data_IF_028404503313
#
_entry.id   IF_028404503313
#
_cell.length_a   1.000
_cell.length_b   1.000
_cell.length_c   1.000
_cell.angle_alpha   90.00
_cell.angle_beta   90.00
_cell.angle_gamma   90.00
#
_symmetry.space_group_name_H-M   'P 1'
#
loop_
_entity.id
_entity.type
_entity.pdbx_description
1 polymer ?
#
# COMPACT_ATOMS: atom_id res chain seq x y z
N UNK A 1 24.56 -36.10 -10.61
CA UNK A 1 23.45 -36.74 -11.28
C UNK A 1 22.88 -37.55 -9.89
N UNK A 2 21.90 -37.95 -9.77
CA UNK A 2 21.28 -39.12 -8.80
C UNK A 2 20.80 -40.78 -9.74
N UNK A 3 21.11 -41.51 -8.65
CA UNK A 3 20.80 -43.01 -9.54
C UNK A 3 20.10 -43.96 -8.70
N UNK A 4 19.15 -44.82 -8.92
CA UNK A 4 18.63 -45.71 -8.06
C UNK A 4 19.48 -47.09 -7.81
N UNK A 5 20.67 -47.24 -8.62
CA UNK A 5 21.25 -48.15 -8.32
C UNK A 5 22.79 -48.22 -8.36
N UNK A 6 23.17 -48.94 -7.59
CA UNK A 6 24.74 -49.04 -7.47
C UNK A 6 25.74 -49.31 -8.83
N UNK A 7 25.80 -48.16 -9.30
CA UNK A 7 26.76 -48.38 -10.63
C UNK A 7 26.14 -46.85 -11.14
N UNK A 8 25.64 -46.46 -11.20
CA UNK A 8 25.34 -45.12 -11.30
C UNK A 8 24.68 -44.88 -12.74
N UNK A 9 23.78 -46.21 -12.99
CA UNK A 9 22.77 -46.11 -13.96
C UNK A 9 21.01 -45.90 -12.91
N UNK A 10 20.09 -46.26 -13.52
CA UNK A 10 18.46 -45.94 -13.33
C UNK A 10 18.23 -44.72 -12.41
N UNK A 11 17.07 -44.05 -12.78
CA UNK A 11 16.19 -43.04 -12.82
C UNK A 11 15.43 -42.99 -11.39
N UNK A 12 15.78 -42.66 -10.32
CA UNK A 12 14.39 -41.97 -9.16
C UNK A 12 13.87 -42.30 -9.02
N UNK A 13 13.12 -43.22 -8.11
CA UNK A 13 11.67 -43.68 -8.06
C UNK A 13 10.86 -43.08 -6.74
N UNK A 14 9.88 -43.18 -6.76
CA UNK A 14 8.97 -42.58 -5.04
C UNK A 14 9.18 -43.53 -4.47
N UNK A 15 9.69 -44.85 -4.49
CA UNK A 15 10.15 -45.62 -3.30
C UNK A 15 11.70 -45.58 -3.02
N UNK A 16 12.42 -44.33 -3.19
CA UNK A 16 13.45 -44.24 -3.08
C UNK A 16 13.40 -43.20 -1.98
N UNK A 17 12.47 -42.32 -1.59
CA UNK A 17 11.90 -41.49 -0.82
C UNK A 17 11.39 -41.70 0.51
N UNK A 18 11.76 -41.41 1.85
CA UNK A 18 10.80 -41.31 3.08
C UNK A 18 10.42 -39.91 3.34
N UNK A 19 9.21 -39.66 3.40
CA UNK A 19 8.71 -38.78 3.98
C UNK A 19 8.19 -38.99 5.21
N UNK A 20 8.13 -38.11 6.57
CA UNK A 20 7.46 -37.55 7.18
C UNK A 20 7.03 -36.33 7.85
N UNK A 21 5.45 -36.21 8.40
CA UNK A 21 5.34 -34.60 9.12
C UNK A 21 5.53 -35.14 10.58
N UNK A 22 6.12 -34.12 11.33
CA UNK A 22 5.80 -34.09 12.84
C UNK A 22 4.91 -32.53 13.22
N UNK A 23 4.49 -32.74 14.18
CA UNK A 23 3.65 -31.41 14.81
C UNK A 23 2.03 -30.98 14.02
N UNK A 24 1.82 -30.16 14.24
CA UNK A 24 0.41 -29.81 14.07
C UNK A 24 -0.86 -31.21 13.51
N UNK A 25 -1.72 -30.41 12.72
CA UNK A 25 -3.20 -31.31 12.48
C UNK A 25 -2.71 -32.03 11.04
N UNK A 26 -1.65 -31.71 10.24
CA UNK A 26 -1.76 -32.29 8.57
C UNK A 26 -1.28 -33.49 9.01
N UNK A 27 -1.58 -34.58 8.40
CA UNK A 27 -0.81 -36.10 8.27
C UNK A 27 -0.58 -36.65 6.64
N UNK A 28 0.51 -37.56 6.44
CA UNK A 28 0.80 -38.05 5.42
C UNK A 28 0.05 -39.40 5.12
N UNK A 29 -0.75 -39.30 4.31
CA UNK A 29 -1.81 -40.38 3.45
C UNK A 29 -0.64 -41.57 3.47
N UNK A 30 0.82 -41.03 3.25
CA UNK A 30 1.72 -42.40 2.47
C UNK A 30 2.73 -41.65 3.04
N UNK A 31 3.95 -42.51 3.39
CA UNK A 31 5.32 -41.99 3.44
C UNK A 31 6.19 -41.82 1.71
N UNK A 32 5.55 -42.74 1.26
CA UNK A 32 6.34 -42.57 0.05
C UNK A 32 5.57 -41.71 -0.91
N UNK A 33 6.06 -40.89 -1.56
CA UNK A 33 5.82 -39.71 -2.70
C UNK A 33 4.81 -40.16 -3.58
N UNK A 34 3.43 -40.07 -4.02
CA UNK A 34 2.52 -40.57 -4.88
C UNK A 34 3.00 -40.21 -6.17
N UNK A 35 4.56 -39.37 -6.65
CA UNK A 35 4.57 -38.88 -7.92
C UNK A 35 6.31 -38.46 -8.16
N UNK A 36 6.94 -38.97 -8.94
CA UNK A 36 8.08 -37.81 -9.41
C UNK A 36 8.03 -37.45 -10.42
N UNK A 37 8.82 -36.46 -10.98
CA UNK A 37 9.05 -35.92 -12.24
C UNK A 37 10.68 -35.30 -12.04
N UNK A 38 11.59 -34.88 -13.02
CA UNK A 38 12.75 -35.02 -13.10
C UNK A 38 12.79 -33.21 -14.27
N UNK A 39 13.17 -31.94 -13.78
CA UNK A 39 13.85 -31.45 -14.69
C UNK A 39 15.32 -31.47 -14.51
N UNK A 40 16.36 -31.51 -15.52
CA UNK A 40 17.82 -31.56 -15.16
C UNK A 40 17.99 -32.42 -13.51
N UNK A 41 18.14 -30.94 -12.55
CA UNK A 41 19.06 -32.15 -11.33
C UNK A 41 18.04 -32.22 -10.43
N UNK A 42 16.56 -31.47 -10.51
CA UNK A 42 15.73 -30.81 -9.81
C UNK A 42 14.36 -32.15 -9.56
N UNK A 43 14.38 -32.65 -8.31
CA UNK A 43 13.27 -33.27 -8.54
C UNK A 43 12.41 -33.01 -7.68
N UNK A 44 10.82 -32.92 -8.53
CA UNK A 44 9.41 -32.89 -8.00
C UNK A 44 8.72 -33.89 -7.56
N UNK A 45 8.29 -34.15 -6.34
CA UNK A 45 7.97 -34.99 -5.22
C UNK A 45 6.37 -35.06 -4.86
N UNK A 46 5.67 -35.22 -5.68
CA UNK A 46 4.10 -35.75 -5.03
C UNK A 46 3.79 -35.91 -3.80
N UNK A 47 2.84 -35.23 -3.12
CA UNK A 47 2.33 -35.44 -1.52
C UNK A 47 1.41 -35.87 -1.30
N UNK A 48 0.75 -36.61 -0.54
CA UNK A 48 -0.52 -36.95 -0.64
C UNK A 48 -0.58 -36.44 1.48
N UNK A 49 -1.27 -35.18 1.65
CA UNK A 49 -1.10 -34.62 2.60
C UNK A 49 -2.97 -34.79 3.46
N UNK A 50 -2.84 -35.22 4.25
CA UNK A 50 -4.96 -35.08 4.83
C UNK A 50 -4.73 -34.64 5.64
N UNK A 51 -5.97 -33.52 5.63
CA UNK A 51 -6.17 -32.20 6.94
C UNK A 51 -5.47 -31.17 6.35
N UNK A 52 -5.76 -30.05 6.67
CA UNK A 52 -5.08 -28.76 6.96
C UNK A 52 -3.82 -28.24 7.48
N UNK A 53 -3.08 -27.86 7.32
CA UNK A 53 -2.12 -27.73 7.83
C UNK A 53 -1.87 -26.38 8.62
N UNK A 54 -1.46 -26.26 9.78
CA UNK A 54 -1.80 -25.51 11.26
C UNK A 54 -0.57 -24.34 11.34
N UNK A 55 0.69 -24.46 10.46
CA UNK A 55 2.04 -24.49 10.52
C UNK A 55 2.95 -24.67 11.80
N UNK A 56 2.51 -25.48 11.96
CA UNK A 56 3.44 -25.97 13.30
C UNK A 56 4.09 -27.63 12.53
N UNK A 57 3.90 -28.02 11.52
CA UNK A 57 4.21 -29.55 10.74
C UNK A 57 5.83 -28.90 10.05
N UNK A 58 6.12 -29.98 10.45
CA UNK A 58 7.56 -30.18 9.64
C UNK A 58 7.67 -31.43 9.17
N UNK A 59 7.59 -31.35 7.39
CA UNK A 59 7.87 -32.31 6.64
C UNK A 59 9.30 -32.47 6.52
N UNK A 60 9.48 -33.14 6.48
CA UNK A 60 11.13 -34.46 6.30
C UNK A 60 10.88 -34.89 5.40
N UNK A 61 11.93 -35.11 4.58
CA UNK A 61 11.93 -35.86 3.13
C UNK A 61 13.67 -36.47 3.08
N UNK A 62 14.07 -38.13 3.55
CA UNK A 62 14.86 -38.85 3.76
C UNK A 62 14.66 -39.66 2.33
N UNK A 63 16.44 -40.14 1.68
CA UNK A 63 16.43 -41.35 0.95
C UNK A 63 16.37 -42.17 1.97
N UNK A 64 15.75 -43.75 1.35
CA UNK A 64 15.52 -44.68 2.00
C UNK A 64 17.04 -45.76 1.41
N UNK A 65 17.22 -45.73 2.79
CA UNK A 65 18.79 -46.28 2.91
C UNK A 65 19.32 -47.63 1.52
N UNK A 66 20.61 -47.32 1.18
CA UNK A 66 20.69 -48.12 0.08
C UNK A 66 20.20 -47.96 -1.00
N UNK A 67 19.27 -46.49 -1.60
CA UNK A 67 18.29 -46.14 -2.60
C UNK A 67 18.69 -45.29 -3.66
N UNK A 68 19.67 -44.26 -3.58
CA UNK A 68 19.82 -43.33 -3.78
C UNK A 68 21.58 -43.25 -3.80
N UNK A 69 22.23 -43.25 -4.98
CA UNK A 69 23.96 -43.43 -5.82
C UNK A 69 24.15 -42.39 -6.40
N UNK A 70 25.42 -42.21 -5.87
CA UNK A 70 25.82 -40.81 -7.34
C UNK A 70 26.77 -42.18 -8.70
N UNK A 71 27.10 -41.20 -9.86
CA UNK A 71 27.68 -41.57 -10.85
C UNK A 71 28.56 -42.91 -10.46
N UNK A 72 29.54 -42.53 -8.89
CA UNK A 72 30.82 -43.63 -8.70
C UNK A 72 30.43 -44.97 -7.96
N UNK A 73 28.61 -44.60 -7.69
CA UNK A 73 28.11 -45.97 -7.04
C UNK A 73 28.32 -45.61 -5.29
N UNK A 74 28.41 -44.57 -4.69
CA UNK A 74 28.45 -44.43 -3.35
C UNK A 74 26.71 -43.95 -3.17
N UNK A 75 26.90 -44.53 -1.88
CA UNK A 75 25.24 -44.41 -1.85
C UNK A 75 25.00 -43.03 -1.12
N UNK A 76 23.91 -42.86 -0.95
CA UNK A 76 23.27 -41.49 -0.30
C UNK A 76 23.29 -41.83 1.50
N UNK A 77 23.80 -41.01 2.07
CA UNK A 77 23.18 -40.59 3.62
C UNK A 77 22.08 -40.61 3.66
N UNK A 78 20.87 -41.79 4.81
CA UNK A 78 19.70 -41.18 5.51
C UNK A 78 19.64 -40.26 5.90
N UNK A 79 20.47 -39.44 6.74
CA UNK A 79 21.15 -38.05 7.60
C UNK A 79 21.09 -36.83 6.48
N UNK A 80 20.78 -36.57 6.51
CA UNK A 80 20.50 -35.14 5.74
C UNK A 80 20.41 -33.48 6.46
N UNK A 81 20.80 -32.20 6.46
CA UNK A 81 21.31 -31.54 7.05
C UNK A 81 20.12 -30.36 6.84
N UNK A 82 19.37 -30.39 5.65
CA UNK A 82 18.79 -29.56 4.44
C UNK A 82 17.43 -30.21 3.70
N UNK A 83 16.89 -31.03 4.51
CA UNK A 83 15.63 -31.88 4.05
C UNK A 83 14.60 -31.35 4.83
N UNK A 84 14.14 -30.59 5.55
CA UNK A 84 13.32 -30.24 6.62
C UNK A 84 12.76 -28.88 5.61
N UNK A 85 10.54 -29.02 5.58
CA UNK A 85 10.66 -27.84 5.37
C UNK A 85 8.91 -27.46 6.59
N UNK A 86 8.88 -26.62 7.12
CA UNK A 86 7.14 -25.92 7.78
C UNK A 86 6.57 -26.24 6.57
N UNK A 87 5.23 -27.01 6.92
CA UNK A 87 3.86 -27.05 6.37
C UNK A 87 3.34 -25.45 6.63
N UNK A 88 3.14 -24.58 5.46
CA UNK A 88 2.10 -23.48 5.82
C UNK A 88 1.01 -23.18 6.34
N UNK A 89 0.54 -22.44 7.57
CA UNK A 89 -0.74 -22.89 7.75
C UNK A 89 -1.68 -21.95 6.34
N UNK A 90 -2.21 -22.69 5.81
CA UNK A 90 -3.27 -21.53 4.52
C UNK A 90 -4.31 -20.87 5.06
N UNK A 91 -4.70 -21.16 6.17
CA UNK A 91 -6.35 -20.80 6.79
C UNK A 91 -5.54 -18.95 7.08
N UNK A 92 -5.94 -18.28 6.51
CA UNK A 92 -6.43 -16.79 7.16
C UNK A 92 -6.70 -16.89 8.35
N UNK A 93 -6.27 -16.44 9.58
CA UNK A 93 -6.63 -16.17 10.76
C UNK A 93 -6.34 -14.63 11.49
N UNK A 94 -7.35 -14.22 11.49
CA UNK A 94 -7.12 -12.69 12.61
C UNK A 94 -6.24 -13.03 13.53
N UNK A 95 -5.04 -12.37 14.14
CA UNK A 95 -4.54 -12.89 15.04
C UNK A 95 -5.35 -11.77 16.23
N UNK A 96 -5.48 -10.55 15.71
CA UNK A 96 -5.91 -9.85 16.97
C UNK A 96 -6.46 -8.81 16.39
N UNK A 97 -8.09 -8.43 16.92
CA UNK A 97 -8.82 -7.41 16.59
C UNK A 97 -9.01 -6.06 17.90
N UNK A 98 -8.45 -4.70 18.10
CA UNK A 98 -8.71 -4.03 18.56
C UNK A 98 -9.65 -2.73 18.44
N UNK A 99 -11.34 -2.67 18.65
CA UNK A 99 -12.14 -1.28 18.75
C UNK A 99 -11.18 -0.12 19.54
N UNK A 100 -10.75 0.36 18.45
CA UNK A 100 -10.10 1.47 18.73
C UNK A 100 -11.02 2.87 18.89
N UNK A 101 -12.19 2.60 18.35
CA UNK A 101 -13.23 4.03 18.54
C UNK A 101 -14.66 3.00 18.79
N UNK A 102 -15.95 3.34 20.06
CA UNK A 102 -16.50 3.00 19.83
C UNK A 102 -17.97 3.60 19.83
N UNK A 103 -17.78 4.73 18.68
CA UNK A 103 -18.24 5.81 18.49
C UNK A 103 -18.28 5.58 16.52
N UNK A 104 -19.39 6.39 16.23
CA UNK A 104 -19.80 5.93 14.88
C UNK A 104 -18.88 6.26 13.89
N UNK A 105 -17.71 5.74 13.38
CA UNK A 105 -16.35 6.07 12.26
C UNK A 105 -17.05 6.15 11.13
N UNK A 106 -16.93 7.54 10.11
CA UNK A 106 -17.11 7.84 8.80
C UNK A 106 -16.43 7.59 7.72
N UNK A 107 -15.55 6.54 8.24
CA UNK A 107 -14.33 6.15 7.18
C UNK A 107 -13.10 6.85 7.26
N UNK A 108 -12.50 6.92 5.48
CA UNK A 108 -11.36 7.50 5.41
C UNK A 108 -10.30 7.34 6.08
N UNK A 109 -10.09 6.02 6.53
CA UNK A 109 -9.06 5.61 7.57
C UNK A 109 -8.03 5.78 6.90
N UNK A 110 -6.66 5.61 6.99
CA UNK A 110 -5.17 5.71 6.61
C UNK A 110 -4.51 5.34 7.68
N UNK A 111 -3.64 4.61 7.66
CA UNK A 111 -2.36 3.61 8.65
C UNK A 111 -0.90 3.62 7.68
N UNK A 112 -0.32 4.25 8.63
CA UNK A 112 1.12 4.49 8.40
C UNK A 112 2.08 3.52 9.27
N UNK A 113 2.88 2.87 8.74
CA UNK A 113 3.75 2.05 9.79
C UNK A 113 4.76 3.52 10.22
N UNK A 114 5.11 3.68 11.52
CA UNK A 114 5.93 4.48 11.92
C UNK A 114 7.17 4.31 11.79
N UNK A 115 7.67 2.73 13.02
CA UNK A 115 9.25 2.03 12.62
C UNK A 115 8.32 0.43 12.81
N UNK A 116 9.31 -0.23 13.10
CA UNK A 116 8.84 -1.89 13.20
C UNK A 116 8.08 -2.11 14.26
N UNK A 117 7.14 -1.68 15.12
CA UNK A 117 5.92 -1.87 16.10
C UNK A 117 5.37 -1.16 15.73
N UNK A 118 5.37 0.57 15.89
CA UNK A 118 4.58 1.25 16.34
C UNK A 118 4.00 1.90 14.50
N UNK A 119 2.52 2.20 14.64
CA UNK A 119 1.65 2.63 13.60
C UNK A 119 1.32 3.80 13.94
N UNK A 120 0.69 5.11 13.10
CA UNK A 120 -0.05 5.97 13.07
C UNK A 120 -1.33 5.91 11.92
N UNK A 121 -2.54 6.26 12.56
CA UNK A 121 -3.70 5.42 12.30
C UNK A 121 -4.52 7.06 12.10
N UNK A 122 -5.16 7.50 11.33
CA UNK A 122 -5.77 8.98 10.54
C UNK A 122 -7.19 8.07 10.60
N UNK A 123 -8.07 8.79 11.40
CA UNK A 123 -9.87 8.41 11.03
C UNK A 123 -10.62 9.66 10.87
N UNK A 124 -11.68 9.55 10.67
CA UNK A 124 -12.93 10.55 11.07
C UNK A 124 -14.10 9.95 12.20
N UNK A 125 -13.68 10.31 13.20
CA UNK A 125 -14.61 9.74 14.50
C UNK A 125 -16.33 10.29 14.47
N UNK A 126 -16.36 10.28 15.48
CA UNK A 126 -17.64 10.98 15.83
C UNK A 126 -17.63 12.04 15.26
N UNK A 127 -19.26 12.45 14.63
CA UNK A 127 -19.55 13.91 14.27
C UNK A 127 -18.48 14.36 13.42
N UNK A 128 -18.01 13.22 12.40
CA UNK A 128 -16.76 13.62 11.13
C UNK A 128 -15.58 14.12 12.19
N UNK A 129 -15.08 14.21 13.18
CA UNK A 129 -14.29 14.77 13.94
C UNK A 129 -12.80 13.89 13.39
N UNK A 130 -11.76 14.74 12.75
CA UNK A 130 -10.50 14.22 12.78
C UNK A 130 -9.64 13.81 14.01
N UNK A 131 -9.27 12.40 13.86
CA UNK A 131 -8.69 11.71 14.78
C UNK A 131 -7.15 11.30 14.63
N UNK A 132 -5.73 10.98 15.18
CA UNK A 132 -4.83 10.65 15.23
C UNK A 132 -4.47 9.73 16.47
N UNK A 133 -4.53 8.45 16.03
CA UNK A 133 -4.14 7.98 17.24
C UNK A 133 -2.78 6.54 16.63
N UNK A 134 -2.07 6.75 17.67
CA UNK A 134 -0.87 5.82 17.91
C UNK A 134 -0.71 4.11 18.47
N UNK A 135 -0.61 3.13 17.42
CA UNK A 135 -0.85 1.95 18.07
C UNK A 135 0.91 0.72 18.38
N UNK A 136 1.49 0.27 19.16
CA UNK A 136 1.79 -0.42 19.09
C UNK A 136 1.47 -1.95 18.89
N UNK A 137 1.85 -2.75 17.95
CA UNK A 137 1.55 -4.23 17.24
C UNK A 137 2.78 -4.99 17.72
N UNK A 138 3.01 -5.86 18.22
CA UNK A 138 3.85 -6.76 18.65
C UNK A 138 4.31 -7.91 16.83
N UNK A 139 5.72 -8.03 16.62
CA UNK A 139 5.47 -9.03 15.59
C UNK A 139 5.00 -9.87 15.01
N UNK A 140 4.53 -10.98 15.88
CA UNK A 140 3.64 -11.94 16.07
C UNK A 140 1.99 -11.14 15.55
N UNK A 141 2.23 -9.72 15.79
CA UNK A 141 0.83 -9.28 15.52
C UNK A 141 -0.25 -9.66 16.50
N UNK A 142 0.73 -9.57 18.15
CA UNK A 142 -0.55 -9.72 19.27
C UNK A 142 0.16 -9.63 20.36
N UNK A 143 0.11 -8.37 21.59
CA UNK A 143 -1.19 -7.68 21.16
C UNK A 143 -0.84 -6.60 20.21
N UNK A 144 -2.36 -5.25 19.81
CA UNK A 144 -2.19 -4.36 19.46
C UNK A 144 -2.50 -3.74 21.34
N UNK A 145 -1.61 -2.57 20.84
CA UNK A 145 -2.22 -1.92 22.03
C UNK A 145 -2.24 -0.64 21.57
N UNK A 146 -3.02 0.69 22.51
CA UNK A 146 -3.40 1.80 21.91
C UNK A 146 -2.24 2.66 22.68
N UNK A 147 -1.57 3.43 22.06
CA UNK A 147 -0.30 4.50 23.06
C UNK A 147 -0.80 5.40 23.11
N UNK A 148 -1.32 6.39 22.52
CA UNK A 148 -2.21 7.71 22.42
C UNK A 148 -3.06 7.85 21.65
N UNK A 149 -4.14 8.80 21.68
CA UNK A 149 -4.81 9.98 20.78
C UNK A 149 -4.94 10.99 20.80
N UNK A 150 -5.27 11.30 19.68
CA UNK A 150 -5.32 13.02 19.61
C UNK A 150 -6.79 13.10 18.58
N UNK A 151 -7.33 13.78 19.53
CA UNK A 151 -8.44 14.65 18.54
C UNK A 151 -8.25 15.66 18.11
N UNK A 152 -7.70 16.21 16.87
CA UNK A 152 -6.81 17.42 15.84
C UNK A 152 -7.77 18.40 15.89
N UNK A 153 -9.02 17.69 15.23
CA UNK A 153 -10.13 18.52 14.63
C UNK A 153 -11.52 17.69 15.13
N UNK A 154 -12.39 19.13 15.63
CA UNK A 154 -13.55 19.06 16.29
C UNK A 154 -14.84 19.72 15.41
N UNK A 155 -14.04 19.08 13.60
CA UNK A 155 -14.81 19.11 12.70
C UNK A 155 -14.80 18.46 11.77
N UNK A 156 -15.94 18.28 10.33
CA UNK A 156 -15.45 17.25 9.51
C UNK A 156 -14.11 17.32 8.95
N UNK A 157 -13.56 15.85 8.96
CA UNK A 157 -12.22 15.55 8.25
C UNK A 157 -12.51 14.35 7.52
N UNK A 158 -12.49 14.85 6.12
CA UNK A 158 -13.03 13.88 5.07
C UNK A 158 -11.87 13.28 3.73
N UNK A 159 -12.04 12.80 3.22
CA UNK A 159 -11.69 12.17 2.39
C UNK A 159 -10.03 12.30 1.96
N UNK A 160 -9.79 12.02 3.30
CA UNK A 160 -7.86 12.45 3.78
C UNK A 160 -6.95 11.43 3.20
N UNK A 161 -5.82 12.05 2.87
CA UNK A 161 -4.51 11.50 2.81
C UNK A 161 -3.41 11.59 3.60
N UNK A 162 -2.49 10.85 3.92
CA UNK A 162 -1.52 11.00 4.74
C UNK A 162 -0.35 10.04 4.34
N UNK A 163 0.99 10.90 4.34
CA UNK A 163 1.95 10.64 4.13
C UNK A 163 3.15 10.60 5.10
N UNK A 164 4.25 9.86 5.45
CA UNK A 164 5.76 10.05 6.25
C UNK A 164 6.41 10.94 5.45
N UNK A 165 6.64 11.59 6.49
CA UNK A 165 7.28 12.62 5.72
C UNK A 165 9.21 12.53 6.03
N UNK A 166 9.34 12.47 7.28
CA UNK A 166 10.61 11.63 8.28
C UNK A 166 10.01 10.44 9.37
N UNK A 167 11.15 10.54 10.17
CA UNK A 167 11.34 9.34 11.13
C UNK A 167 10.06 9.78 12.11
N UNK A 168 9.82 11.76 12.12
CA UNK A 168 8.59 11.85 13.05
C UNK A 168 7.99 12.72 12.60
N UNK A 169 8.34 12.86 11.64
CA UNK A 169 6.79 14.28 10.86
C UNK A 169 6.02 13.53 9.56
N UNK A 170 4.86 14.16 9.65
CA UNK A 170 3.55 12.88 9.17
C UNK A 170 2.77 14.65 8.58
N UNK A 171 2.38 14.47 7.21
CA UNK A 171 1.43 15.69 6.81
C UNK A 171 -0.08 14.51 5.94
N UNK A 172 -0.94 15.46 6.28
CA UNK A 172 -2.67 14.97 6.24
C UNK A 172 -3.06 15.89 5.20
N UNK A 173 -3.60 15.77 4.16
CA UNK A 173 -4.59 16.53 2.94
C UNK A 173 -5.78 15.84 3.34
N UNK A 174 -6.79 16.75 3.75
CA UNK A 174 -8.20 16.40 3.71
C UNK A 174 -8.92 17.79 3.58
N UNK A 175 -10.44 17.60 3.30
CA UNK A 175 -11.45 17.67 3.04
C UNK A 175 -12.03 18.25 4.63
N UNK A 176 -12.52 19.20 4.94
CA UNK A 176 -13.40 20.03 6.08
C UNK A 176 -12.97 21.08 6.74
N UNK A 177 -13.28 20.79 8.02
CA UNK A 177 -13.52 22.91 8.90
C UNK A 177 -12.25 22.55 9.39
N UNK A 178 -11.52 24.07 9.16
CA UNK A 178 -10.04 23.96 10.87
C UNK A 178 -10.53 25.47 10.90
N UNK A 179 -10.05 25.90 12.39
CA UNK A 179 -10.46 27.48 12.98
C UNK A 179 -9.03 28.18 13.20
N UNK A 180 -7.49 27.04 12.74
CA UNK A 180 -6.64 27.88 12.93
C UNK A 180 -6.44 27.58 11.52
N UNK A 181 -4.79 28.55 11.62
CA UNK A 181 -4.04 28.54 10.10
C UNK A 181 -3.53 29.56 9.60
N UNK A 182 -3.29 29.05 8.28
CA UNK A 182 -2.91 30.68 7.38
C UNK A 182 -3.92 29.46 6.01
N UNK A 183 -4.53 30.77 4.95
CA UNK A 183 -4.66 30.65 3.64
C UNK A 183 -3.69 30.45 2.57
N UNK A 184 -4.07 30.92 1.65
CA UNK A 184 -2.94 30.39 0.87
C UNK A 184 -2.24 31.46 0.17
N UNK A 185 -2.48 32.82 0.63
CA UNK A 185 -2.18 34.37 1.07
C UNK A 185 -1.37 34.45 1.89
N UNK A 186 -1.18 33.49 2.88
CA UNK A 186 -0.52 33.76 4.02
C UNK A 186 -1.50 34.75 5.09
N UNK A 187 -2.63 34.73 4.84
CA UNK A 187 -3.54 35.37 5.83
C UNK A 187 -3.97 34.36 7.54
N UNK A 188 -3.57 34.70 8.57
CA UNK A 188 -3.70 34.05 9.48
C UNK A 188 -5.38 33.57 9.28
N UNK A 189 -6.20 32.18 9.77
CA UNK A 189 -7.31 31.52 9.93
C UNK A 189 -7.53 32.06 11.17
N UNK A 190 -8.77 32.43 11.89
CA UNK A 190 -9.32 32.60 13.31
C UNK A 190 -10.76 32.14 13.62
N UNK A 191 -11.41 31.62 12.38
CA UNK A 191 -12.28 31.03 12.82
C UNK A 191 -12.50 30.07 12.22
N UNK A 192 -13.60 28.96 12.30
CA UNK A 192 -13.77 27.59 11.59
C UNK A 192 -14.11 27.99 10.28
N UNK A 193 -13.29 27.08 9.12
CA UNK A 193 -13.13 27.72 7.64
C UNK A 193 -13.26 26.31 7.02
N UNK A 194 -14.24 26.11 6.15
CA UNK A 194 -14.37 25.04 5.03
C UNK A 194 -13.70 25.28 3.70
N UNK A 195 -12.91 24.40 3.11
CA UNK A 195 -11.96 24.23 2.48
C UNK A 195 -11.17 22.91 2.23
N UNK A 196 -10.03 23.00 1.29
CA UNK A 196 -8.98 21.91 1.53
C UNK A 196 -7.78 22.51 1.92
N UNK A 197 -7.71 21.37 2.99
CA UNK A 197 -6.27 21.66 4.10
C UNK A 197 -5.12 20.54 4.09
N UNK A 198 -4.21 21.20 4.31
CA UNK A 198 -2.96 20.19 4.74
C UNK A 198 -2.76 20.45 6.25
N UNK A 199 -2.31 19.91 7.10
CA UNK A 199 -2.06 19.78 8.37
C UNK A 199 -0.78 19.25 8.49
N UNK A 200 0.27 19.40 9.17
CA UNK A 200 1.67 18.91 9.84
C UNK A 200 1.62 18.48 11.08
N UNK A 201 2.08 17.13 11.35
CA UNK A 201 1.88 16.23 12.79
C UNK A 201 3.22 15.67 12.93
N UNK A 202 3.81 16.51 14.01
CA UNK A 202 4.78 15.65 14.95
C UNK A 202 4.82 14.34 15.80
N UNK A 203 4.91 13.57 15.31
CA UNK A 203 4.74 12.40 16.41
C UNK A 203 5.99 11.66 17.10
N UNK A 204 6.20 11.17 18.36
CA UNK A 204 6.76 11.19 19.29
C UNK A 204 7.17 9.45 18.27
N UNK A 205 8.58 8.80 18.14
CA UNK A 205 9.09 7.64 17.98
C UNK A 205 7.96 6.25 18.88
N UNK A 206 7.75 6.50 19.97
CA UNK A 206 7.36 5.61 20.74
C UNK A 206 5.87 5.52 20.93
N UNK A 207 5.26 6.56 19.59
CA UNK A 207 4.10 6.95 19.70
C UNK A 207 3.34 7.57 21.02
N UNK A 208 3.68 8.05 22.36
CA UNK A 208 3.64 8.69 23.45
C UNK A 208 2.90 10.47 22.93
N UNK A 209 3.32 11.04 21.82
CA UNK A 209 3.13 12.39 21.96
C UNK A 209 3.03 12.51 20.39
N UNK A 210 1.40 13.13 20.49
CA UNK A 210 0.96 13.53 18.88
C UNK A 210 0.96 15.54 19.01
N UNK A 211 1.86 15.71 18.44
CA UNK A 211 1.37 17.20 18.37
C UNK A 211 1.35 17.93 16.85
N UNK A 212 -0.22 18.78 16.73
CA UNK A 212 0.01 19.63 15.32
C UNK A 212 1.13 20.52 15.30
N UNK A 213 1.61 20.57 14.34
CA UNK A 213 3.38 21.96 13.99
C UNK A 213 2.46 22.90 13.42
N UNK A 214 1.08 23.00 12.06
CA UNK A 214 1.11 23.58 11.14
C UNK A 214 0.28 23.46 10.53
N UNK A 215 -0.83 23.76 9.43
CA UNK A 215 -1.29 23.78 8.42
C UNK A 215 -2.09 24.97 7.63
N UNK A 216 -1.79 24.89 6.15
CA UNK A 216 -2.61 25.32 5.12
C UNK A 216 -3.67 24.96 4.75
N UNK A 217 -4.64 26.28 4.39
CA UNK A 217 -5.73 26.01 3.97
C UNK A 217 -5.57 26.05 2.12
N UNK A 218 -5.12 25.46 1.48
CA UNK A 218 -4.66 25.22 -0.16
C UNK A 218 -6.06 25.72 -1.00
N UNK A 219 -7.23 25.81 -0.39
CA UNK A 219 -8.54 25.60 -1.06
C UNK A 219 -9.61 25.89 -0.86
N UNK A 220 -10.60 26.66 -1.03
CA UNK A 220 -11.82 27.13 -0.44
C UNK A 220 -13.00 26.28 -0.74
N UNK A 221 -12.88 25.22 -1.53
CA UNK A 221 -14.17 24.93 -2.01
C UNK A 221 -14.79 24.01 -1.34
N UNK A 222 -16.26 23.70 -1.24
CA UNK A 222 -16.87 23.11 -0.55
C UNK A 222 -17.96 21.98 -1.75
N UNK A 223 -16.89 20.90 -2.20
CA UNK A 223 -17.19 19.53 -2.99
C UNK A 223 -17.07 18.78 -2.03
N UNK A 224 -18.60 17.85 -2.68
CA UNK A 224 -18.47 17.08 -1.96
C UNK A 224 -18.12 15.75 -2.33
N UNK A 225 -17.15 15.54 -3.25
CA UNK A 225 -16.12 14.45 -3.54
C UNK A 225 -14.70 14.89 -3.33
N UNK A 226 -13.82 15.34 -2.51
CA UNK A 226 -12.65 16.01 -3.06
C UNK A 226 -11.50 14.70 -2.63
N UNK A 227 -11.95 13.35 -2.76
CA UNK A 227 -10.38 12.65 -2.57
C UNK A 227 -9.35 12.89 -3.27
N UNK A 228 -8.68 12.92 -2.11
CA UNK A 228 -7.03 13.63 -1.73
C UNK A 228 -5.81 12.11 -2.15
N UNK A 229 -4.90 12.51 -2.93
CA UNK A 229 -3.66 12.12 -2.85
C UNK A 229 -2.70 12.45 -2.83
N UNK A 230 -2.03 12.58 -1.36
CA UNK A 230 -0.59 13.19 -1.31
C UNK A 230 0.90 12.46 -1.26
N UNK A 231 1.38 12.37 -1.83
CA UNK A 231 2.89 11.80 -2.25
C UNK A 231 3.70 12.68 -1.77
N UNK A 232 4.85 12.10 -1.26
CA UNK A 232 6.19 12.69 -1.20
C UNK A 232 6.63 12.29 -2.82
N UNK A 233 7.49 13.63 -3.04
CA UNK A 233 8.23 14.35 -4.45
C UNK A 233 9.27 13.99 -4.01
N UNK A 234 10.16 14.86 -3.21
CA UNK A 234 11.54 14.50 -2.47
C UNK A 234 12.05 14.99 -0.90
N UNK A 235 12.70 15.34 -0.44
CA UNK A 235 12.69 15.35 1.10
C UNK A 235 12.08 16.20 1.85
N UNK A 236 11.90 17.65 1.15
CA UNK A 236 10.57 18.48 1.86
C UNK A 236 9.59 18.75 0.75
N UNK A 237 9.52 18.13 -0.55
CA UNK A 237 8.55 18.64 -1.29
C UNK A 237 7.39 17.01 -1.77
N UNK A 238 6.15 18.05 -1.57
CA UNK A 238 5.23 16.61 -1.82
C UNK A 238 4.13 17.39 -3.07
N UNK A 239 3.75 16.36 -3.63
CA UNK A 239 1.92 16.50 -4.62
C UNK A 239 0.89 15.92 -4.21
N UNK A 240 -0.13 16.72 -4.08
CA UNK A 240 -1.25 16.49 -4.04
C UNK A 240 -2.53 16.86 -4.98
N UNK A 241 -2.78 15.39 -5.82
CA UNK A 241 -3.52 15.53 -6.54
C UNK A 241 -5.54 15.80 -5.65
N UNK A 242 -6.18 16.07 -6.41
CA UNK A 242 -7.39 16.06 -5.72
C UNK A 242 -8.54 17.16 -6.81
N UNK A 243 -9.60 16.82 -6.41
CA UNK A 243 -10.90 17.21 -7.08
C UNK A 243 -11.64 18.63 -6.42
N UNK A 244 -11.44 19.85 -7.52
CA UNK A 244 -12.06 21.20 -6.71
C UNK A 244 -12.32 22.38 -8.14
N UNK A 245 -13.17 23.07 -7.29
CA UNK A 245 -13.09 24.19 -8.01
C UNK A 245 -11.67 25.28 -8.07
N UNK A 246 -11.34 25.37 -6.88
CA UNK A 246 -10.01 26.04 -6.29
C UNK A 246 -10.99 27.60 -6.91
N UNK A 247 -11.55 28.10 -5.81
CA UNK A 247 -12.20 29.03 -6.33
C UNK A 247 -11.70 30.45 -5.24
N UNK A 248 -10.79 29.99 -4.30
CA UNK A 248 -9.78 30.79 -3.52
C UNK A 248 -8.50 30.92 -4.87
N UNK A 249 -8.19 30.81 -5.34
CA UNK A 249 -7.14 31.09 -6.31
C UNK A 249 -7.68 31.96 -7.52
N UNK A 250 -7.57 33.05 -7.89
CA UNK A 250 -7.51 33.99 -8.61
C UNK A 250 -7.27 33.80 -10.46
N UNK A 251 -6.36 32.55 -10.50
CA UNK A 251 -5.84 32.40 -11.39
C UNK A 251 -6.69 31.15 -12.01
N UNK A 252 -7.10 30.49 -11.17
CA UNK A 252 -7.57 28.85 -11.13
C UNK A 252 -9.16 28.83 -10.88
N UNK A 253 -9.78 29.22 -12.19
CA UNK A 253 -11.42 29.06 -11.50
C UNK A 253 -11.81 28.02 -12.38
N UNK A 254 -12.92 27.03 -12.02
CA UNK A 254 -13.74 26.10 -12.66
C UNK A 254 -13.05 24.79 -12.04
N UNK A 255 -14.18 24.14 -11.69
CA UNK A 255 -14.54 22.43 -11.32
C UNK A 255 -13.24 21.48 -12.68
N UNK A 256 -12.47 21.07 -11.95
CA UNK A 256 -11.60 20.36 -12.35
C UNK A 256 -10.71 19.13 -11.55
N UNK A 257 -9.89 18.34 -12.02
CA UNK A 257 -8.89 17.57 -11.49
C UNK A 257 -7.07 18.41 -11.63
N UNK A 258 -7.20 18.92 -10.37
CA UNK A 258 -5.94 19.49 -10.12
C UNK A 258 -4.76 18.80 -9.32
N UNK A 259 -3.51 19.14 -9.46
CA UNK A 259 -2.27 18.73 -9.02
C UNK A 259 -1.29 19.92 -8.28
N UNK A 260 -1.48 20.08 -7.20
CA UNK A 260 -0.32 20.88 -6.79
C UNK A 260 0.66 20.62 -5.75
N UNK A 261 2.06 21.80 -5.65
CA UNK A 261 3.05 21.05 -5.47
C UNK A 261 3.52 21.73 -3.92
N UNK A 262 4.28 21.52 -2.72
CA UNK A 262 4.42 22.03 -1.98
C UNK A 262 5.56 21.63 -1.05
N UNK A 263 6.20 22.80 -0.85
CA UNK A 263 7.51 22.48 0.29
C UNK A 263 6.70 22.82 1.56
N UNK A 264 7.04 21.92 2.37
CA UNK A 264 6.81 21.61 4.17
C UNK A 264 8.12 21.46 4.68
N UNK A 265 8.70 22.60 5.85
CA UNK A 265 9.45 22.71 6.49
C UNK A 265 9.08 22.72 7.66
N UNK A 266 9.03 21.65 8.84
CA UNK A 266 8.40 21.60 10.19
C UNK A 266 7.10 22.28 9.73
N UNK A 267 6.32 23.05 10.42
CA UNK A 267 5.37 22.90 10.52
C UNK A 267 4.88 24.66 9.35
N UNK A 268 5.98 24.57 8.63
CA UNK A 268 5.88 25.59 7.35
C UNK A 268 5.11 25.22 6.07
N UNK A 269 4.48 25.24 5.20
CA UNK A 269 3.62 24.84 4.29
C UNK A 269 3.64 25.80 3.30
N UNK A 270 4.28 25.68 2.42
CA UNK A 270 4.34 26.66 1.08
C UNK A 270 4.06 26.00 -0.84
N UNK A 271 2.87 26.20 -0.59
CA UNK A 271 2.60 25.71 -2.45
C UNK A 271 3.98 26.32 -3.31
N UNK A 272 4.15 25.30 -4.36
CA UNK A 272 5.21 25.99 -5.43
C UNK A 272 4.74 25.97 -6.85
N UNK A 273 3.66 25.12 -7.30
CA UNK A 273 2.95 24.66 -8.30
C UNK A 273 1.79 24.50 -8.56
N UNK A 274 1.09 24.78 -9.60
CA UNK A 274 -0.25 24.17 -9.33
C UNK A 274 -0.32 23.59 -10.83
N UNK A 275 -1.35 22.72 -11.54
CA UNK A 275 -1.17 22.30 -12.49
C UNK A 275 -2.88 21.67 -12.63
N UNK A 276 -4.11 21.95 -13.49
CA UNK A 276 -5.43 21.62 -13.69
C UNK A 276 -5.20 20.75 -14.70
N UNK A 277 -5.02 19.61 -14.42
CA UNK A 277 -5.27 18.46 -15.83
C UNK A 277 -6.18 17.73 -16.50
N UNK A 278 -7.35 18.16 -15.81
CA UNK A 278 -8.09 18.32 -16.51
C UNK A 278 -9.55 19.53 -16.25
N UNK A 279 -10.42 19.50 -16.86
CA UNK A 279 -11.36 20.48 -17.40
C UNK A 279 -12.50 20.48 -16.54
N UNK A 280 -13.29 19.18 -16.18
CA UNK A 280 -13.98 18.91 -15.55
C UNK A 280 -13.73 18.13 -14.21
N UNK A 281 -14.75 17.29 -13.54
CA UNK A 281 -14.48 16.67 -12.23
C UNK A 281 -13.64 15.48 -13.00
N UNK A 282 -12.20 15.20 -12.21
CA UNK A 282 -11.41 14.52 -11.91
C UNK A 282 -11.05 14.25 -10.65
N UNK A 283 -11.85 12.95 -10.15
CA UNK A 283 -12.34 12.66 -8.93
C UNK A 283 -11.64 11.38 -8.37
N UNK A 284 -11.55 10.78 -7.55
CA UNK A 284 -11.04 9.40 -6.87
C UNK A 284 -9.73 9.71 -6.85
N UNK A 285 -9.24 10.33 -6.86
CA UNK A 285 -7.28 10.16 -7.43
C UNK A 285 -6.40 9.21 -6.57
N UNK A 286 -5.43 8.95 -7.33
CA UNK A 286 -4.56 8.07 -6.86
C UNK A 286 -3.27 8.18 -7.05
N UNK A 287 -2.23 9.22 -6.78
CA UNK A 287 -1.02 9.26 -7.56
C UNK A 287 -0.03 8.11 -6.71
N UNK A 288 1.01 7.45 -7.32
CA UNK A 288 2.23 6.87 -7.74
C UNK A 288 3.52 7.72 -8.17
N UNK A 289 4.13 7.14 -7.57
CA UNK A 289 5.70 7.82 -8.38
C UNK A 289 6.10 6.69 -8.82
N UNK A 290 6.70 6.79 -10.07
CA UNK A 290 7.05 5.78 -11.45
C UNK A 290 8.58 5.81 -11.27
N UNK A 291 9.37 7.29 -11.22
CA UNK A 291 10.83 7.32 -11.25
C UNK A 291 10.68 8.85 -10.55
N UNK A 292 12.15 9.47 -10.54
CA UNK A 292 12.49 10.53 -9.44
C UNK A 292 12.06 11.84 -9.61
N UNK A 293 11.38 12.33 -10.72
CA UNK A 293 10.51 13.07 -11.10
C UNK A 293 9.15 12.81 -12.01
N UNK A 294 9.52 11.56 -12.28
CA UNK A 294 7.82 11.02 -12.63
C UNK A 294 6.90 10.78 -11.81
N UNK A 295 5.48 11.03 -12.14
CA UNK A 295 4.55 10.45 -11.72
C UNK A 295 3.31 10.12 -12.47
N UNK A 296 2.82 8.99 -11.84
CA UNK A 296 1.53 8.58 -12.32
C UNK A 296 0.07 8.85 -11.65
N UNK A 297 -1.18 9.08 -12.01
CA UNK A 297 -2.14 9.45 -11.55
C UNK A 297 -2.79 8.61 -11.79
N UNK A 298 -3.98 7.84 -11.66
CA UNK A 298 -4.65 7.33 -11.65
C UNK A 298 -6.32 8.15 -11.01
N UNK A 299 -7.50 8.59 -11.96
CA UNK A 299 -8.69 9.09 -11.67
C UNK A 299 -9.32 9.23 -12.62
N UNK A 300 -10.48 9.36 -11.97
CA UNK A 300 -12.00 9.14 -12.63
C UNK A 300 -12.51 10.69 -13.22
N UNK A 301 -13.52 10.82 -14.25
CA UNK A 301 -13.94 11.95 -15.01
C UNK A 301 -15.37 12.19 -14.51
N UNK A 302 -16.28 13.13 -15.31
CA UNK A 302 -17.76 13.20 -14.90
C UNK A 302 -18.07 12.30 -15.55
N UNK A 303 -18.07 11.16 -16.20
CA UNK A 303 -18.63 10.67 -17.00
C UNK A 303 -18.49 8.59 -16.32
N UNK A 304 -17.49 8.99 -15.39
CA UNK A 304 -16.77 7.94 -14.62
C UNK A 304 -16.19 6.76 -15.33
N UNK A 305 -15.44 7.76 -16.18
CA UNK A 305 -14.99 7.27 -16.87
C UNK A 305 -13.23 6.77 -16.16
N UNK A 306 -12.48 5.71 -16.46
CA UNK A 306 -11.04 5.77 -15.38
C UNK A 306 -9.98 6.36 -16.41
N UNK A 307 -9.28 7.10 -15.79
CA UNK A 307 -7.72 7.44 -17.16
C UNK A 307 -6.56 7.04 -16.32
N UNK A 308 -5.62 7.07 -16.62
CA UNK A 308 -4.18 7.05 -16.09
C UNK A 308 -3.32 7.89 -16.90
N UNK A 309 -2.92 8.84 -16.31
CA UNK A 309 -2.21 10.24 -16.75
C UNK A 309 -0.61 10.55 -16.16
N UNK A 310 0.43 10.53 -16.74
CA UNK A 310 1.79 10.97 -16.33
C UNK A 310 2.12 11.83 -16.19
N UNK A 311 3.21 12.72 -15.38
CA UNK A 311 3.49 13.80 -14.55
C UNK A 311 5.45 13.94 -14.81
N UNK A 312 5.61 14.70 -15.20
CA UNK A 312 7.31 14.91 -14.23
C UNK A 312 6.89 16.27 -13.70
N UNK A 313 6.83 16.35 -12.19
CA UNK A 313 7.81 17.04 -11.21
C UNK A 313 9.16 17.37 -10.70
N UNK A 314 9.67 18.36 -11.03
CA UNK A 314 11.29 18.44 -10.27
C UNK A 314 10.80 18.39 -9.06
N UNK A 315 12.34 17.92 -8.59
CA UNK A 315 12.46 17.70 -6.89
C UNK A 315 11.91 18.68 -5.94
N UNK A 316 12.21 20.25 -6.84
CA UNK A 316 11.55 21.48 -5.61
C UNK A 316 10.26 21.66 -6.01
N UNK A 317 9.53 20.52 -7.02
CA UNK A 317 8.64 21.25 -7.32
C UNK A 317 7.61 22.26 -8.04
N UNK A 318 8.76 23.29 -8.17
CA UNK A 318 8.84 24.05 -8.79
C UNK A 318 7.76 24.39 -10.77
N UNK A 319 7.56 23.26 -10.88
CA UNK A 319 6.58 23.12 -11.93
C UNK A 319 5.72 21.20 -11.89
N UNK A 320 4.90 21.62 -12.79
CA UNK A 320 4.11 20.32 -13.01
C UNK A 320 3.98 20.23 -14.19
N UNK A 321 4.26 18.93 -14.87
CA UNK A 321 4.07 18.91 -16.34
C UNK A 321 3.62 17.64 -16.96
N UNK A 322 2.61 17.75 -17.72
CA UNK A 322 1.82 16.79 -18.22
C UNK A 322 2.75 15.87 -19.19
N UNK A 323 3.07 14.61 -19.16
CA UNK A 323 4.35 14.08 -20.08
C UNK A 323 3.52 13.52 -21.33
N UNK A 324 2.55 12.37 -21.32
CA UNK A 324 1.67 11.65 -22.27
C UNK A 324 0.43 11.97 -22.54
N UNK A 325 -0.37 11.55 -23.28
CA UNK A 325 -1.61 11.86 -23.62
C UNK A 325 -2.40 10.60 -22.50
N UNK A 326 -3.66 10.60 -22.30
CA UNK A 326 -4.52 9.97 -21.30
C UNK A 326 -4.65 8.64 -21.65
N UNK A 327 -4.38 7.55 -20.84
CA UNK A 327 -4.86 6.51 -21.15
C UNK A 327 -6.02 6.26 -20.81
N UNK A 328 -7.31 5.62 -21.45
CA UNK A 328 -8.58 5.12 -20.31
C UNK A 328 -8.22 3.72 -20.38
N UNK A 329 -8.49 3.43 -18.97
CA UNK A 329 -8.37 2.05 -18.54
C UNK A 329 -10.13 1.51 -18.53
N UNK A 330 -10.57 2.54 -18.12
CA UNK A 330 -11.94 1.41 -17.94
C UNK A 330 -13.48 2.64 -18.72
N UNK A 331 -14.09 2.37 -19.57
CA UNK A 331 -15.23 2.70 -19.93
C UNK A 331 -16.18 3.05 -19.48
N UNK A 332 -16.89 2.72 -17.96
CA UNK A 332 -17.59 2.73 -17.23
C UNK A 332 -16.81 2.51 -15.23
N UNK A 333 -17.23 3.05 -14.59
CA UNK A 333 -17.04 3.71 -13.12
C UNK A 333 -15.68 3.09 -12.66
N UNK A 334 -14.99 3.81 -12.23
CA UNK A 334 -13.39 4.07 -11.83
C UNK A 334 -13.21 4.55 -10.85
N UNK A 335 -13.91 4.22 -9.55
CA UNK A 335 -13.86 5.06 -8.47
C UNK A 335 -12.94 4.05 -7.41
N UNK A 336 -12.49 4.89 -6.40
CA UNK A 336 -11.64 4.60 -5.36
C UNK A 336 -10.59 3.93 -5.67
N UNK A 337 -9.66 4.20 -6.53
CA UNK A 337 -8.67 3.63 -6.80
C UNK A 337 -7.47 3.75 -6.12
N UNK A 338 -6.76 2.48 -6.01
CA UNK A 338 -5.66 2.01 -5.05
C UNK A 338 -4.50 1.88 -5.67
N UNK A 339 -3.26 2.53 -6.10
CA UNK A 339 -2.55 2.21 -7.63
C UNK A 339 -1.15 2.55 -6.79
N UNK A 340 -0.35 0.91 -7.03
CA UNK A 340 0.85 0.75 -6.89
C UNK A 340 2.02 0.53 -7.54
N UNK A 341 2.54 0.82 -7.12
CA UNK A 341 4.47 0.06 -7.92
C UNK A 341 4.74 -1.65 -7.48
N UNK A 342 4.55 -2.63 -8.35
CA UNK A 342 4.89 -3.70 -8.84
C UNK A 342 6.16 -4.45 -8.61
N UNK A 343 6.49 -3.91 -9.54
CA UNK A 343 8.14 -3.95 -10.19
C UNK A 343 8.82 -2.42 -10.86
N UNK A 344 9.86 -2.41 -11.44
CA UNK A 344 10.44 -1.33 -11.98
C UNK A 344 9.75 -0.12 -13.12
N UNK A 345 9.17 -1.24 -13.67
CA UNK A 345 7.81 -0.24 -14.43
C UNK A 345 6.45 -0.77 -14.78
N UNK A 346 6.23 -1.65 -13.62
CA UNK A 346 4.99 -2.66 -13.48
C UNK A 346 3.95 -2.01 -12.76
N UNK A 347 2.69 -1.11 -12.43
CA UNK A 347 1.68 -1.22 -12.06
C UNK A 347 0.21 -1.56 -11.55
N UNK A 348 -0.11 -2.08 -10.49
CA UNK A 348 -1.10 -2.38 -10.05
C UNK A 348 -1.99 -1.05 -9.65
N UNK A 349 -3.29 -1.44 -10.09
CA UNK A 349 -4.95 -0.62 -10.09
C UNK A 349 -5.73 -1.48 -9.35
N UNK A 350 -6.26 -0.89 -8.21
CA UNK A 350 -7.22 -1.63 -7.94
C UNK A 350 -8.61 -0.50 -7.87
N UNK A 351 -9.64 -0.75 -8.22
CA UNK A 351 -10.75 0.08 -8.45
C UNK A 351 -12.28 -0.58 -8.35
N UNK A 352 -13.27 -0.06 -8.33
CA UNK A 352 -14.72 -0.52 -8.03
C UNK A 352 -15.55 -0.12 -9.54
N UNK A 353 -15.47 -1.01 -10.60
CA UNK A 353 -15.98 -0.56 -11.88
C UNK A 353 -17.25 -0.75 -12.14
N UNK A 354 -17.65 -1.52 -13.31
CA UNK A 354 -19.07 -1.67 -13.56
C UNK A 354 -19.57 -2.66 -12.77
N UNK A 355 -20.78 -2.40 -12.68
CA UNK A 355 -21.79 -3.31 -11.95
C UNK A 355 -21.64 -3.31 -9.92
N UNK A 356 -20.69 -2.39 -9.84
CA UNK A 356 -20.52 -1.84 -8.52
C UNK A 356 -18.91 -3.24 -8.04
N UNK A 357 -18.59 -3.36 -8.98
CA UNK A 357 -17.82 -5.07 -8.16
C UNK A 357 -15.77 -4.43 -8.65
N UNK A 358 -15.09 -5.23 -8.20
CA UNK A 358 -14.10 -4.82 -7.82
C UNK A 358 -13.07 -5.57 -8.61
N UNK A 359 -11.82 -4.97 -9.41
CA UNK A 359 -11.29 -4.97 -10.63
C UNK A 359 -9.98 -4.27 -10.66
N UNK A 360 -9.12 -5.34 -10.73
CA UNK A 360 -8.00 -5.19 -10.56
C UNK A 360 -6.77 -4.91 -12.13
N UNK A 361 -6.30 -4.25 -12.63
CA UNK A 361 -5.34 -4.08 -13.71
C UNK A 361 -4.27 -3.96 -13.30
N UNK A 362 -3.27 -4.44 -14.20
CA UNK A 362 -1.49 -4.08 -14.15
C UNK A 362 -1.52 -3.21 -15.51
N UNK A 363 -0.45 -2.36 -15.14
CA UNK A 363 0.15 -1.54 -16.52
C UNK A 363 1.48 -1.90 -16.35
N UNK A 364 2.13 -1.36 -17.43
CA UNK A 364 3.57 -0.92 -17.70
C UNK A 364 3.01 0.49 -18.15
N UNK A 365 4.29 1.17 -17.08
CA UNK A 365 4.96 2.81 -17.12
C UNK A 365 6.22 2.69 -17.62
N UNK A 366 6.52 3.52 -18.77
CA UNK A 366 8.27 3.48 -18.43
C UNK A 366 8.87 5.18 -18.01
N UNK A 367 9.40 4.97 -17.17
CA UNK A 367 10.58 5.52 -15.99
C UNK A 367 10.30 7.09 -16.72
N UNK A 368 10.47 7.70 -18.13
CA UNK A 368 10.33 8.96 -18.30
C UNK A 368 8.47 9.30 -18.84
N UNK A 369 7.59 8.64 -18.43
CA UNK A 369 6.36 8.77 -18.21
C UNK A 369 5.29 8.37 -19.38
N UNK A 370 6.08 8.47 -21.00
CA UNK A 370 5.55 8.93 -22.03
C UNK A 370 5.26 7.41 -23.16
N UNK A 371 5.34 6.44 -22.59
CA UNK A 371 4.47 4.80 -22.35
C UNK A 371 3.48 4.26 -21.48
N UNK A 372 2.57 4.39 -21.63
CA UNK A 372 1.48 3.73 -20.66
C UNK A 372 0.47 2.38 -21.60
N UNK A 373 0.62 1.15 -21.06
CA UNK A 373 0.70 0.19 -21.80
C UNK A 373 -0.06 -1.22 -20.95
#
# INVERSE_FOLDING_TARGET
AAYNTNGGSGSLQTSDFNLTISGGAATLGSATPTSISVSNNVYTLGLNISNTANGDEVLTVKPVANSIYDASGNVSTTTQSNNTINLLDKRWSVKQTLEHDGNYNYGYNQIVKMDDNNFLVQYSGESSDGYLSTFTIDTDGDPITEVTSLEWSSNDVLYSSMVKMSDDLYAIAYHGYNNTGTDYNGNAITSSTYGNWISVFQVKSDGSVIKELGNLRHDCENSNDPFSSLIKVDDDTYALAYNSDNSCNPNGTGWGGWIKTFTINGGTITQTAQLRHYTSYGRHNSLVKVDANTFALAWEDGSNDGYITTFTIPADGSSITEVSGQLKHSDDNAEYPSFAQLDADTYVLAYRGTGDDGYISTFTIQADGTGIT
#
